data_IF_251006663622
#
_entry.id   IF_251006663622
#
_cell.length_a   1.000
_cell.length_b   1.000
_cell.length_c   1.000
_cell.angle_alpha   90.00
_cell.angle_beta   90.00
_cell.angle_gamma   90.00
#
_symmetry.space_group_name_H-M   'P 1'
#
loop_
_entity.id
_entity.type
_entity.pdbx_description
1 polymer ?
#
# COMPACT_ATOMS: atom_id res chain seq x y z
N UNK A 1 -7.03 -19.53 -29.50
CA UNK A 1 -6.53 -18.85 -28.23
C UNK A 1 -7.31 -19.32 -26.98
N UNK A 2 -7.15 -19.75 -25.99
CA UNK A 2 -7.95 -19.74 -24.90
C UNK A 2 -7.77 -18.39 -23.64
N UNK A 3 -8.79 -18.11 -23.15
CA UNK A 3 -8.78 -16.88 -22.39
C UNK A 3 -8.46 -16.49 -21.45
N UNK A 4 -7.81 -18.20 -20.68
CA UNK A 4 -8.02 -18.33 -19.40
C UNK A 4 -6.51 -18.23 -18.89
N UNK A 5 -5.54 -17.58 -19.45
CA UNK A 5 -4.14 -17.40 -19.03
C UNK A 5 -3.43 -16.33 -19.03
N UNK A 6 -4.40 -15.27 -18.51
CA UNK A 6 -3.79 -13.79 -18.27
C UNK A 6 -3.99 -13.91 -16.15
N UNK A 7 -3.91 -15.22 -16.12
CA UNK A 7 -3.33 -15.77 -14.24
C UNK A 7 -2.53 -14.57 -13.68
N UNK A 8 -3.70 -13.61 -13.04
CA UNK A 8 -3.21 -12.93 -11.68
C UNK A 8 -1.55 -12.06 -11.64
N UNK A 9 -1.52 -10.97 -12.57
CA UNK A 9 -0.67 -10.18 -12.32
C UNK A 9 -0.68 -9.53 -11.04
N UNK A 10 0.63 -9.83 -10.57
CA UNK A 10 0.54 -9.76 -8.86
C UNK A 10 0.61 -7.98 -8.95
N UNK A 11 -0.26 -7.30 -7.54
CA UNK A 11 -0.15 -6.01 -7.81
C UNK A 11 0.85 -4.71 -8.43
N UNK A 12 1.87 -5.53 -7.58
CA UNK A 12 3.31 -4.93 -7.74
C UNK A 12 3.58 -5.31 -9.33
N UNK A 13 3.56 -6.25 -10.29
CA UNK A 13 3.95 -5.97 -11.63
C UNK A 13 2.81 -5.31 -12.39
N UNK A 14 1.83 -4.87 -12.00
CA UNK A 14 0.47 -4.20 -11.91
C UNK A 14 0.91 -3.00 -12.37
N UNK A 15 1.47 -2.47 -10.77
CA UNK A 15 1.86 -1.11 -10.91
C UNK A 15 3.23 -0.58 -11.70
N UNK A 16 3.95 -1.22 -12.12
CA UNK A 16 5.32 -1.35 -13.08
C UNK A 16 4.81 -1.03 -13.88
N UNK A 17 3.59 -1.67 -14.22
CA UNK A 17 3.01 -1.42 -15.95
C UNK A 17 2.52 0.19 -16.24
N UNK A 18 1.78 0.25 -15.16
CA UNK A 18 1.13 1.72 -15.37
C UNK A 18 1.61 2.88 -14.32
N UNK A 19 2.09 2.49 -13.96
CA UNK A 19 3.41 3.95 -13.06
C UNK A 19 2.87 5.61 -13.96
N UNK A 20 3.08 5.27 -15.21
CA UNK A 20 3.20 6.73 -15.28
C UNK A 20 1.25 7.35 -15.40
N UNK A 21 0.79 7.02 -15.62
CA UNK A 21 -1.02 6.89 -15.57
C UNK A 21 -1.59 7.22 -13.94
N UNK A 22 -0.74 6.09 -13.16
CA UNK A 22 -0.86 6.49 -11.78
C UNK A 22 0.20 7.30 -11.13
N UNK A 23 0.82 7.90 -11.31
CA UNK A 23 1.54 9.17 -10.92
C UNK A 23 0.61 10.24 -10.56
N UNK A 24 -0.03 10.52 -11.72
CA UNK A 24 -1.37 11.78 -11.89
C UNK A 24 -2.09 11.61 -10.67
N UNK A 25 -2.14 10.55 -10.23
CA UNK A 25 -3.02 10.84 -8.90
C UNK A 25 -2.73 9.83 -7.73
N UNK A 26 -1.36 9.88 -7.82
CA UNK A 26 -0.82 9.58 -7.07
C UNK A 26 -0.78 10.05 -5.54
N UNK A 27 -0.84 9.40 -4.22
CA UNK A 27 -1.59 10.21 -2.90
C UNK A 27 -0.39 10.58 -2.73
N UNK A 28 -0.10 12.05 -1.87
CA UNK A 28 1.42 12.49 -1.50
C UNK A 28 1.63 11.97 0.14
N UNK A 29 1.65 10.63 0.26
CA UNK A 29 1.74 9.98 1.55
C UNK A 29 3.41 10.99 2.55
N UNK A 30 4.62 10.72 1.35
CA UNK A 30 5.63 10.87 1.63
C UNK A 30 5.92 12.38 2.31
N UNK A 31 4.69 13.40 2.28
CA UNK A 31 4.71 14.19 2.20
C UNK A 31 4.10 14.97 3.54
N UNK A 32 3.20 13.78 4.33
CA UNK A 32 2.35 13.96 5.14
C UNK A 32 2.34 13.07 6.73
N UNK A 33 2.21 13.22 7.79
CA UNK A 33 2.38 12.18 8.88
C UNK A 33 1.28 11.62 8.84
N UNK A 34 1.17 10.18 9.73
CA UNK A 34 0.04 9.29 9.68
C UNK A 34 -1.00 9.92 10.11
N UNK A 35 -1.48 11.17 11.22
CA UNK A 35 -2.41 11.89 11.64
C UNK A 35 -2.83 12.45 9.95
N UNK A 36 -2.58 13.70 9.44
CA UNK A 36 -2.46 14.00 8.33
C UNK A 36 -3.21 12.89 7.56
N UNK A 37 -2.16 12.07 6.98
CA UNK A 37 -3.10 10.62 5.96
C UNK A 37 -4.25 10.20 6.46
N UNK A 38 -4.60 10.08 7.78
CA UNK A 38 -6.01 9.83 8.64
C UNK A 38 -7.20 10.74 7.91
N UNK A 39 -6.64 12.06 8.64
CA UNK A 39 -7.70 13.19 7.95
C UNK A 39 -8.28 12.92 6.70
N UNK A 40 -7.17 13.00 5.87
CA UNK A 40 -7.35 13.34 4.53
C UNK A 40 -7.79 12.15 3.76
N UNK A 41 -7.90 11.04 4.35
CA UNK A 41 -7.95 9.26 4.05
C UNK A 41 -9.52 9.42 3.22
N UNK A 42 -10.63 10.10 4.04
CA UNK A 42 -11.96 10.01 3.86
C UNK A 42 -12.06 10.80 2.38
N UNK A 43 -11.51 12.12 2.26
CA UNK A 43 -11.75 13.14 1.25
C UNK A 43 -10.72 12.12 -0.23
N UNK A 44 -9.80 11.92 -0.55
CA UNK A 44 -8.89 10.89 -1.05
C UNK A 44 -10.06 9.67 -1.53
N UNK A 45 -10.67 8.73 -0.68
CA UNK A 45 -11.76 7.47 -0.95
C UNK A 45 -12.39 8.39 -1.94
N UNK A 46 -13.32 9.03 -1.59
CA UNK A 46 -14.31 9.68 -2.18
C UNK A 46 -14.21 10.37 -3.27
N UNK A 47 -13.00 11.36 -3.33
CA UNK A 47 -12.82 11.54 -4.95
C UNK A 47 -12.39 10.27 -6.37
N UNK A 48 -11.35 9.72 -5.27
CA UNK A 48 -10.81 8.23 -6.29
C UNK A 48 -12.35 7.27 -6.52
N UNK A 49 -13.24 7.25 -5.95
CA UNK A 49 -14.50 6.41 -6.07
C UNK A 49 -15.29 7.31 -7.14
N UNK A 50 -15.39 8.64 -6.98
CA UNK A 50 -16.53 9.30 -7.59
C UNK A 50 -15.60 9.93 -8.62
N UNK A 51 -14.44 9.94 -9.19
CA UNK A 51 -14.04 10.53 -10.25
C UNK A 51 -14.54 10.14 -11.53
N UNK A 52 -14.70 10.69 -12.38
CA UNK A 52 -15.68 10.88 -13.83
C UNK A 52 -14.58 10.76 -14.99
N UNK A 53 -13.99 11.97 -14.69
CA UNK A 53 -12.71 12.24 -15.76
C UNK A 53 -11.35 11.71 -15.55
N UNK A 54 -11.20 10.75 -15.88
CA UNK A 54 -9.67 10.06 -15.96
C UNK A 54 -9.10 9.51 -17.33
N UNK A 55 -7.91 9.85 -16.74
CA UNK A 55 -7.06 9.43 -18.31
C UNK A 55 -6.78 7.85 -18.54
N UNK A 56 -7.65 7.05 -17.69
CA UNK A 56 -7.44 5.67 -17.59
C UNK A 56 -8.23 5.01 -19.15
N UNK A 57 -7.63 4.04 -19.65
CA UNK A 57 -7.91 3.72 -20.77
C UNK A 57 -9.28 2.33 -20.65
N UNK A 58 -9.56 2.61 -21.26
CA UNK A 58 -10.80 1.00 -21.47
C UNK A 58 -9.83 -0.01 -20.94
N UNK A 59 -8.66 -0.38 -21.42
CA UNK A 59 -7.95 -1.86 -21.28
C UNK A 59 -7.55 -1.69 -20.13
N UNK A 60 -6.94 -0.26 -18.69
CA UNK A 60 -6.61 -0.38 -17.84
C UNK A 60 -8.19 -1.07 -16.75
N UNK A 61 -8.95 -0.51 -17.20
CA UNK A 61 -10.32 -0.97 -16.23
C UNK A 61 -10.91 -2.08 -16.71
N UNK A 62 -10.72 -2.72 -17.99
CA UNK A 62 -10.79 -3.83 -17.74
C UNK A 62 -10.28 -4.93 -17.21
N UNK A 63 -8.88 -4.30 -16.52
CA UNK A 63 -7.91 -5.09 -16.12
C UNK A 63 -8.54 -5.41 -14.50
N UNK A 64 -8.55 -3.81 -14.38
CA UNK A 64 -8.68 -3.14 -12.55
C UNK A 64 -10.08 -4.18 -12.37
N UNK A 65 -11.39 -4.12 -13.51
CA UNK A 65 -12.62 -5.05 -13.21
C UNK A 65 -12.53 -6.83 -13.03
N UNK A 66 -11.45 -7.47 -13.84
CA UNK A 66 -10.64 -8.92 -13.91
C UNK A 66 -10.14 -9.27 -12.57
N UNK A 67 -9.48 -8.26 -12.34
CA UNK A 67 -8.79 -8.42 -10.24
C UNK A 67 -10.10 -8.31 -9.49
N UNK A 68 -11.09 -7.67 -9.59
CA UNK A 68 -12.32 -7.14 -8.85
C UNK A 68 -12.67 -8.48 -8.61
N UNK A 69 -13.60 -8.95 -9.99
CA UNK A 69 -14.32 -9.91 -10.34
C UNK A 69 -13.48 -11.36 -9.43
N UNK A 70 -12.16 -11.40 -9.54
CA UNK A 70 -11.28 -12.77 -9.25
C UNK A 70 -11.12 -12.90 -7.42
N UNK A 71 -11.00 -11.19 -7.09
CA UNK A 71 -10.80 -11.85 -6.10
C UNK A 71 -12.14 -11.66 -4.82
N UNK A 72 -13.84 -11.79 -6.00
CA UNK A 72 -15.03 -12.41 -5.33
C UNK A 72 -15.31 -11.79 -3.95
N UNK A 73 -15.36 -10.04 -4.34
CA UNK A 73 -15.83 -9.26 -2.80
C UNK A 73 -17.13 -10.29 -3.03
N UNK A 74 -17.32 -10.39 -1.20
CA UNK A 74 -18.61 -11.30 -1.23
C UNK A 74 -19.09 -9.74 -0.38
N UNK A 75 -20.18 -9.37 -1.23
CA UNK A 75 -20.45 -7.94 -0.75
C UNK A 75 -22.29 -8.63 0.26
N UNK A 76 -22.39 -9.23 -0.23
CA UNK A 76 -23.70 -10.12 0.78
C UNK A 76 -23.31 -10.38 2.56
N UNK A 77 -22.15 -10.87 2.49
CA UNK A 77 -21.43 -11.21 3.53
C UNK A 77 -20.61 -9.45 4.42
N UNK A 78 -20.34 -9.64 5.29
CA UNK A 78 -19.70 -8.64 6.07
C UNK A 78 -17.70 -8.91 4.99
N UNK A 79 -17.19 -8.16 4.49
CA UNK A 79 -16.11 -8.36 3.70
C UNK A 79 -14.83 -7.64 4.37
N UNK A 80 -14.12 -9.14 4.88
CA UNK A 80 -12.79 -8.75 5.78
C UNK A 80 -12.17 -7.75 5.08
N UNK A 81 -11.99 -6.54 5.62
CA UNK A 81 -10.88 -5.76 4.97
C UNK A 81 -9.62 -6.37 5.47
N UNK A 82 -9.35 -6.80 6.63
CA UNK A 82 -7.90 -7.00 6.77
C UNK A 82 -7.14 -7.91 5.30
N UNK A 83 -8.07 -8.81 5.34
CA UNK A 83 -7.59 -10.20 4.33
C UNK A 83 -7.57 -9.33 3.23
N UNK A 84 -8.56 -8.26 2.74
CA UNK A 84 -8.39 -7.58 1.32
C UNK A 84 -6.89 -6.61 1.38
N UNK A 85 -6.55 -5.99 2.28
CA UNK A 85 -5.60 -5.52 2.97
C UNK A 85 -4.30 -5.95 2.46
N UNK A 86 -3.97 -7.20 3.14
CA UNK A 86 -2.89 -8.13 3.11
C UNK A 86 -2.46 -8.17 1.13
N UNK A 87 -3.54 -8.35 0.23
CA UNK A 87 -3.47 -8.87 -0.91
C UNK A 87 -2.99 -7.42 -1.74
N UNK A 88 -2.90 -6.08 -1.28
CA UNK A 88 -2.32 -4.86 -1.66
C UNK A 88 -1.31 -4.45 -0.97
N UNK A 89 -0.62 -4.77 0.14
CA UNK A 89 0.22 -4.32 1.25
C UNK A 89 1.70 -4.92 0.78
N UNK A 90 2.60 -4.07 0.50
CA UNK A 90 3.90 -4.01 -0.42
C UNK A 90 4.50 -4.83 0.39
N UNK A 91 5.48 -6.31 -0.30
CA UNK A 91 6.03 -7.18 0.08
C UNK A 91 7.48 -6.83 0.79
N UNK A 92 8.02 -5.93 0.49
CA UNK A 92 9.75 -5.47 0.36
C UNK A 92 9.33 -3.76 0.98
N UNK A 93 10.68 -3.43 1.56
CA UNK A 93 10.76 -2.09 1.74
C UNK A 93 11.22 -1.27 0.37
N UNK A 94 9.64 -0.97 -0.12
CA UNK A 94 9.23 -0.39 -1.31
C UNK A 94 9.78 1.56 -0.75
N UNK A 95 9.42 1.49 -2.06
CA UNK A 95 9.56 3.74 -2.08
C UNK A 95 8.13 4.11 -1.58
N UNK A 96 8.07 5.17 -1.25
CA UNK A 96 6.84 5.64 -0.68
C UNK A 96 5.75 5.92 -2.01
N UNK A 97 6.50 5.79 -3.11
CA UNK A 97 5.28 5.76 -4.51
C UNK A 97 4.87 3.97 -4.78
N UNK A 98 5.53 3.04 -4.39
CA UNK A 98 4.96 2.59 -4.81
C UNK A 98 4.01 1.74 -3.73
N UNK A 99 4.17 1.95 -1.97
CA UNK A 99 2.95 2.52 -1.06
C UNK A 99 1.49 3.16 -1.97
N UNK A 100 1.99 4.48 -1.98
CA UNK A 100 1.03 5.22 -2.76
C UNK A 100 0.04 4.40 -3.77
N UNK A 101 1.12 3.99 -4.85
CA UNK A 101 0.72 3.20 -6.04
C UNK A 101 -0.31 1.86 -5.46
N UNK A 102 0.40 1.16 -4.58
CA UNK A 102 -0.68 -0.31 -3.72
C UNK A 102 -1.90 0.32 -3.66
N UNK A 103 -1.94 1.27 -2.53
CA UNK A 103 -3.03 2.40 -1.86
C UNK A 103 -3.99 2.53 -2.95
N UNK A 104 -3.56 3.17 -4.17
CA UNK A 104 -4.44 3.99 -5.32
C UNK A 104 -5.22 2.22 -5.89
N UNK A 105 -4.58 1.13 -6.30
CA UNK A 105 -4.78 0.19 -6.72
C UNK A 105 -6.00 -0.50 -6.20
N UNK A 106 -5.71 -0.52 -4.77
CA UNK A 106 -6.82 -0.92 -3.98
C UNK A 106 -8.02 -0.19 -4.17
N UNK A 107 -8.11 1.17 -4.03
CA UNK A 107 -9.05 1.94 -4.49
C UNK A 107 -9.69 2.00 -5.52
N UNK A 108 -9.21 1.69 -6.87
CA UNK A 108 -9.43 1.84 -7.97
C UNK A 108 -10.03 0.47 -8.04
N UNK A 109 -9.57 -0.83 -7.72
CA UNK A 109 -10.50 -1.99 -7.62
C UNK A 109 -11.53 -2.00 -6.69
N UNK A 110 -11.62 -1.13 -5.70
CA UNK A 110 -12.76 -1.00 -4.73
C UNK A 110 -13.91 -0.10 -5.83
N UNK A 111 -13.55 0.97 -6.44
CA UNK A 111 -14.23 1.60 -7.62
C UNK A 111 -14.99 1.46 -8.72
N UNK A 112 -14.15 0.39 -9.44
CA UNK A 112 -14.76 -0.57 -10.02
C UNK A 112 -16.42 -1.70 -9.64
N UNK A 113 -15.85 -1.78 -8.53
CA UNK A 113 -17.26 -2.23 -7.20
C UNK A 113 -18.22 -1.37 -7.15
N UNK A 114 -17.88 0.13 -6.90
CA UNK A 114 -18.79 0.94 -6.30
C UNK A 114 -19.53 1.42 -7.95
N UNK A 115 -18.61 1.13 -8.97
CA UNK A 115 -19.57 1.40 -10.28
C UNK A 115 -20.41 0.54 -10.87
N UNK A 116 -20.12 -1.10 -10.54
CA UNK A 116 -20.66 -1.72 -10.46
C UNK A 116 -22.25 -2.03 -9.86
N UNK A 117 -22.23 -2.28 -8.51
CA UNK A 117 -23.30 -2.33 -7.70
C UNK A 117 -23.90 -1.24 -6.83
N UNK A 118 -24.49 -0.22 -7.89
CA UNK A 118 -25.14 1.12 -7.29
C UNK A 118 -25.72 1.09 -6.24
N UNK A 119 -26.68 -0.21 -5.76
CA UNK A 119 -27.53 -0.26 -4.46
C UNK A 119 -26.61 -0.61 -3.21
N UNK A 120 -25.47 -0.71 -3.91
CA UNK A 120 -24.49 -1.50 -2.42
C UNK A 120 -22.94 0.04 -2.22
N UNK A 121 -23.40 1.07 -2.77
CA UNK A 121 -22.58 2.19 -2.95
C UNK A 121 -22.10 2.54 -1.52
N UNK A 122 -22.91 3.02 -0.92
CA UNK A 122 -22.98 3.37 0.84
C UNK A 122 -22.06 2.28 1.36
N UNK A 123 -22.14 1.22 1.38
CA UNK A 123 -21.67 -0.02 2.04
C UNK A 123 -20.07 -0.12 1.59
N UNK A 124 -19.95 -0.03 0.42
CA UNK A 124 -18.22 0.05 -0.91
C UNK A 124 -17.84 1.12 -0.01
N UNK A 125 -18.63 2.36 -0.16
CA UNK A 125 -17.63 3.48 0.26
C UNK A 125 -16.90 3.35 2.18
N UNK A 126 -17.94 2.75 2.75
CA UNK A 126 -17.42 2.78 4.21
C UNK A 126 -16.41 1.42 4.21
N UNK A 127 -16.57 0.07 3.16
CA UNK A 127 -15.37 -0.60 3.10
C UNK A 127 -14.05 0.13 2.31
N UNK A 128 -13.99 1.29 1.68
CA UNK A 128 -12.91 1.44 1.33
C UNK A 128 -12.44 2.53 1.94
N UNK A 129 -13.28 3.11 2.98
CA UNK A 129 -12.98 3.85 4.36
C UNK A 129 -12.07 3.48 5.35
N UNK A 130 -12.87 2.45 5.49
CA UNK A 130 -12.48 1.31 7.12
C UNK A 130 -10.80 0.47 5.76
N UNK A 131 -11.10 0.37 4.47
CA UNK A 131 -9.68 -0.39 4.24
C UNK A 131 -8.41 0.75 3.61
N UNK A 132 -8.52 1.68 3.55
CA UNK A 132 -7.49 2.90 3.46
C UNK A 132 -6.93 3.51 4.60
N UNK A 133 -8.10 3.68 5.69
CA UNK A 133 -7.75 3.60 7.62
C UNK A 133 -6.73 2.76 7.92
N UNK A 134 -6.79 1.58 7.24
CA UNK A 134 -6.11 0.63 8.24
C UNK A 134 -4.85 0.13 7.41
N UNK A 135 -4.54 0.25 6.06
CA UNK A 135 -3.58 0.45 5.34
C UNK A 135 -2.59 1.27 5.51
N UNK A 136 -3.19 2.40 5.88
CA UNK A 136 -2.24 3.38 6.25
C UNK A 136 -1.46 3.23 7.68
N UNK A 137 -2.88 2.82 8.82
CA UNK A 137 -1.89 2.40 9.76
C UNK A 137 -1.24 1.05 9.78
N UNK A 138 -1.11 0.28 8.81
CA UNK A 138 -0.55 -1.20 9.06
C UNK A 138 0.94 -0.70 8.27
N UNK A 139 0.82 0.24 7.06
CA UNK A 139 2.15 1.02 6.84
C UNK A 139 3.17 1.82 7.46
N UNK A 140 2.65 2.55 8.46
CA UNK A 140 3.01 3.21 9.19
C UNK A 140 3.80 2.32 10.62
N UNK A 141 2.76 1.23 10.87
CA UNK A 141 3.72 0.32 11.69
C UNK A 141 4.59 -0.62 11.10
N UNK A 142 5.08 -1.14 9.76
CA UNK A 142 5.90 -1.31 9.73
C UNK A 142 7.25 -0.54 9.47
N UNK A 143 7.05 0.95 8.78
CA UNK A 143 7.84 2.13 9.14
C UNK A 143 8.55 1.88 10.73
N UNK A 144 7.72 2.07 11.03
CA UNK A 144 8.37 2.12 13.04
C UNK A 144 8.65 1.17 13.65
N UNK A 145 8.66 -0.29 12.89
CA UNK A 145 9.70 -1.54 13.19
C UNK A 145 10.62 -1.33 12.42
N UNK A 146 10.78 -0.86 11.37
CA UNK A 146 12.26 -1.01 10.47
C UNK A 146 13.17 0.28 10.83
N UNK A 147 12.76 1.32 11.31
CA UNK A 147 13.12 2.35 11.85
C UNK A 147 14.00 2.16 13.32
N UNK A 148 13.05 1.19 14.12
CA UNK A 148 13.52 1.06 15.45
C UNK A 148 14.65 0.03 15.47
N UNK A 149 14.41 -0.90 14.38
CA UNK A 149 15.25 -2.13 14.29
C UNK A 149 16.31 -1.47 13.82
N UNK A 150 16.61 -0.71 12.80
CA UNK A 150 17.66 0.37 11.99
C UNK A 150 18.20 0.84 13.34
N UNK A 151 18.17 1.75 14.16
CA UNK A 151 18.74 2.22 15.08
C UNK A 151 19.31 1.67 16.11
N UNK A 152 18.65 0.29 16.48
CA UNK A 152 18.86 -0.52 16.94
C UNK A 152 19.98 -1.59 16.60
N UNK A 153 20.76 -1.87 15.18
CA UNK A 153 21.85 -1.94 14.56
C UNK A 153 22.35 -1.00 14.60
N UNK A 154 22.34 0.31 14.21
CA UNK A 154 23.39 1.20 14.90
C UNK A 154 23.82 1.13 16.04
N UNK A 155 22.92 1.32 17.30
CA UNK A 155 23.95 1.26 18.70
C UNK A 155 24.39 -0.17 18.96
N UNK A 156 23.91 -1.25 18.08
CA UNK A 156 25.08 -2.77 18.02
C UNK A 156 26.13 -2.29 17.88
N UNK A 157 27.15 -1.07 17.05
CA UNK A 157 27.47 -1.43 15.88
C UNK A 157 28.62 -0.38 16.52
N UNK A 158 28.19 0.92 17.25
CA UNK A 158 28.90 1.89 17.97
C UNK A 158 29.39 0.86 18.90
N UNK A 159 28.70 0.47 19.58
CA UNK A 159 28.95 -0.25 21.18
C UNK A 159 30.31 -1.50 20.60
N UNK A 160 30.06 -1.84 19.77
CA UNK A 160 30.92 -2.91 19.35
C UNK A 160 32.12 -2.43 18.97
N UNK A 161 32.18 -1.56 18.01
CA UNK A 161 33.24 -0.71 17.35
C UNK A 161 34.08 0.05 19.20
N UNK A 162 33.30 0.73 20.01
CA UNK A 162 34.16 0.99 20.92
C UNK A 162 34.38 -0.12 21.85
N UNK A 163 34.17 -1.30 21.95
CA UNK A 163 34.45 -2.44 22.49
C UNK A 163 35.77 -3.43 22.24
N UNK A 164 35.89 -2.73 20.62
CA UNK A 164 37.35 -3.41 19.78
C UNK A 164 38.20 -2.30 20.27
N UNK A 165 37.87 -0.64 20.24
CA UNK A 165 38.79 0.60 20.41
C UNK A 165 39.81 0.14 21.70
N UNK A 166 38.90 -0.15 23.12
CA UNK A 166 39.09 -0.39 24.20
C UNK A 166 40.06 -1.32 24.34
N UNK A 167 39.34 -2.52 23.76
CA UNK A 167 40.60 -3.64 23.86
C UNK A 167 41.25 -3.94 23.28
N UNK A 168 42.13 -2.89 21.99
CA UNK A 168 43.26 -2.71 21.53
C UNK A 168 44.00 -1.46 21.86
N UNK A 169 43.64 -0.40 22.84
CA UNK A 169 43.61 0.58 23.60
C UNK A 169 44.77 -0.04 24.75
N UNK A 170 44.42 -0.96 24.94
CA UNK A 170 44.49 -2.83 26.64
C UNK A 170 45.84 -3.14 25.93
N UNK A 171 45.88 -3.77 24.82
CA UNK A 171 46.68 -4.26 24.46
C UNK A 171 48.10 -3.29 24.29
N UNK A 172 47.60 -1.96 23.42
CA UNK A 172 48.88 -0.87 23.33
C UNK A 172 49.55 -0.46 24.25
N UNK A 173 48.51 -0.35 25.57
CA UNK A 173 49.32 0.04 26.19
C UNK A 173 49.52 -0.57 27.60
N UNK A 174 49.02 -1.77 27.70
CA UNK A 174 49.34 -3.01 28.90
C UNK A 174 50.61 -3.15 28.64
N UNK A 175 51.75 -3.02 28.01
CA UNK A 175 53.55 -3.36 28.22
C UNK A 175 54.12 -2.13 29.01
#
# INVERSE_FOLDING_TARGET
>A
MNPSVNLFISVHIWIKLHQQVLDKYRLPLEKLSLDEQQEQSSDWVERILTLTDSDFSETFWTQITSCARIRRFDWDNRVNVQSLIKCFMPVDNVDYKRESYSLLVLMMELRSEYDRFPERRDYIKEVAKESTSIFLCQLNRRKTIEDFSRRMWYGITVMACVAIANWLFSIYHGR
#
